data_IF_232598797020
#
_entry.id   IF_232598797020
#
_cell.length_a   1.000
_cell.length_b   1.000
_cell.length_c   1.000
_cell.angle_alpha   90.00
_cell.angle_beta   90.00
_cell.angle_gamma   90.00
#
_symmetry.space_group_name_H-M   'P 1'
#
loop_
_entity.id
_entity.type
_entity.pdbx_description
1 polymer ?
#
# COMPACT_ATOMS: atom_id res chain seq x y z
N UNK A 1 16.25 -1.93 0.78
CA UNK A 1 15.25 -2.77 1.29
C UNK A 1 13.97 -1.73 1.94
N UNK A 2 12.51 -2.66 1.54
CA UNK A 2 11.44 -1.79 1.97
C UNK A 2 11.14 -1.77 3.67
N UNK A 3 11.21 -2.77 4.04
CA UNK A 3 11.50 -2.53 5.49
C UNK A 3 12.35 -1.50 6.38
N UNK A 4 13.47 -1.42 5.66
CA UNK A 4 14.57 -0.25 6.35
C UNK A 4 14.08 1.11 5.42
N UNK A 5 13.40 1.33 4.47
CA UNK A 5 12.82 2.69 4.08
C UNK A 5 11.96 2.60 4.58
N UNK A 6 10.85 1.97 5.55
CA UNK A 6 9.56 2.64 6.09
C UNK A 6 9.83 2.44 7.31
N UNK A 7 10.78 1.75 7.97
CA UNK A 7 11.73 2.22 9.16
C UNK A 7 12.44 3.46 9.40
N UNK A 8 13.04 3.57 8.34
CA UNK A 8 13.84 5.20 8.06
C UNK A 8 12.77 6.06 8.34
N UNK A 9 11.93 6.19 7.49
CA UNK A 9 10.68 7.72 7.28
C UNK A 9 9.49 7.21 8.62
N UNK A 10 9.47 6.22 9.25
CA UNK A 10 8.88 6.17 10.63
C UNK A 10 9.99 7.14 11.53
N UNK A 11 11.43 6.44 11.77
CA UNK A 11 12.06 7.81 12.25
C UNK A 11 11.92 9.13 12.05
N UNK A 12 12.34 9.63 11.22
CA UNK A 12 12.15 10.27 10.38
C UNK A 12 10.80 11.61 10.54
N UNK A 13 10.07 11.06 10.89
CA UNK A 13 8.38 11.88 10.97
C UNK A 13 8.59 11.98 12.41
N UNK A 14 9.18 11.35 12.98
CA UNK A 14 9.10 11.50 14.59
C UNK A 14 8.12 10.20 15.08
N UNK A 15 8.16 9.38 14.38
CA UNK A 15 7.25 8.36 14.88
C UNK A 15 7.78 7.54 16.01
N UNK A 16 7.42 6.85 16.78
CA UNK A 16 7.75 5.29 17.74
C UNK A 16 7.69 4.57 17.18
N UNK A 17 8.52 3.38 16.99
CA UNK A 17 9.27 2.24 16.33
C UNK A 17 8.38 1.25 17.40
N UNK A 18 7.11 0.75 17.97
CA UNK A 18 7.00 0.09 18.86
C UNK A 18 6.77 -0.95 18.29
N UNK A 19 7.06 -2.23 19.43
CA UNK A 19 6.71 -3.88 19.03
C UNK A 19 5.58 -3.93 17.98
N UNK A 20 4.32 -3.21 18.17
CA UNK A 20 3.36 -3.74 17.97
C UNK A 20 3.28 -2.88 16.11
N UNK A 21 3.75 -1.76 15.97
CA UNK A 21 4.20 -1.21 14.78
C UNK A 21 4.73 -2.30 13.96
N UNK A 22 6.16 -2.34 14.38
CA UNK A 22 6.92 -3.34 13.96
C UNK A 22 6.45 -4.62 13.59
N UNK A 23 5.71 -5.46 13.89
CA UNK A 23 5.13 -6.65 13.38
C UNK A 23 3.78 -6.42 12.35
N UNK A 24 3.17 -5.22 12.33
CA UNK A 24 2.72 -4.78 11.31
C UNK A 24 3.42 -4.50 9.87
N UNK A 25 4.57 -3.54 10.19
CA UNK A 25 5.20 -3.34 8.96
C UNK A 25 6.13 -4.94 8.55
N UNK A 26 5.99 -5.40 9.40
CA UNK A 26 7.04 -7.08 9.02
C UNK A 26 5.55 -7.99 8.21
N UNK A 27 4.60 -7.81 8.21
CA UNK A 27 4.09 -8.17 7.65
C UNK A 27 3.17 -7.67 6.59
N UNK A 28 3.19 -6.06 6.42
CA UNK A 28 3.19 -5.34 5.10
C UNK A 28 4.14 -5.69 4.00
N UNK A 29 5.48 -5.66 4.56
CA UNK A 29 6.07 -5.99 3.68
C UNK A 29 6.29 -7.39 3.05
N UNK A 30 6.06 -8.16 3.94
CA UNK A 30 6.30 -10.18 3.41
C UNK A 30 5.23 -10.26 2.83
N UNK A 31 3.69 -9.90 2.62
CA UNK A 31 2.83 -9.62 2.05
C UNK A 31 2.66 -8.93 1.09
N UNK A 32 3.69 -7.87 0.63
CA UNK A 32 3.81 -6.90 -0.26
C UNK A 32 2.83 -7.17 -1.34
N UNK A 33 3.37 -8.13 -2.35
CA UNK A 33 2.74 -8.75 -3.10
C UNK A 33 1.36 -9.16 -3.17
N UNK A 34 0.64 -9.57 -2.23
CA UNK A 34 -0.87 -9.89 -2.12
C UNK A 34 -1.71 -8.49 -1.61
N UNK A 35 -0.84 -7.16 -1.64
CA UNK A 35 -1.69 -5.90 -1.48
C UNK A 35 -2.79 -6.47 -0.06
N UNK A 36 -1.84 -6.46 0.61
CA UNK A 36 -2.79 -6.61 2.15
C UNK A 36 -3.65 -6.23 2.45
N UNK A 37 -5.17 -6.70 3.18
CA UNK A 37 -6.15 -5.77 3.81
C UNK A 37 -5.74 -5.07 5.31
N UNK A 38 -6.27 -4.27 5.85
CA UNK A 38 -5.96 -4.06 6.98
C UNK A 38 -6.16 -5.74 8.19
N UNK A 39 -7.99 -6.58 7.79
CA UNK A 39 -7.75 -7.36 8.42
C UNK A 39 -6.61 -9.07 8.12
N UNK A 40 -6.11 -9.02 6.56
CA UNK A 40 -5.11 -9.57 6.80
C UNK A 40 -3.95 -9.47 7.33
N UNK A 41 -3.23 -7.94 7.02
CA UNK A 41 -2.56 -7.60 8.33
C UNK A 41 -2.49 -8.12 9.82
N UNK A 42 -3.61 -7.61 10.48
CA UNK A 42 -4.25 -7.97 11.62
C UNK A 42 -3.95 -9.40 12.05
N UNK A 43 -4.76 -10.17 11.19
CA UNK A 43 -4.77 -11.93 11.32
C UNK A 43 -3.02 -12.57 11.43
N UNK A 44 -2.23 -11.95 10.37
CA UNK A 44 -0.66 -12.07 10.32
C UNK A 44 0.07 -11.41 11.45
N UNK A 45 -0.12 -10.35 12.54
CA UNK A 45 0.60 -9.64 12.70
C UNK A 45 0.37 -10.18 14.36
N UNK A 46 -1.12 -10.82 14.66
CA UNK A 46 -1.50 -10.89 15.58
C UNK A 46 -0.86 -12.47 16.14
N UNK A 47 -0.41 -12.82 15.35
CA UNK A 47 0.11 -14.37 15.98
C UNK A 47 1.66 -14.08 15.97
N UNK A 48 1.92 -12.84 15.94
CA UNK A 48 3.48 -12.31 16.49
C UNK A 48 3.10 -11.47 17.56
N UNK A 49 1.80 -10.86 17.97
CA UNK A 49 1.44 -9.55 18.79
C UNK A 49 0.20 -10.15 19.27
N UNK A 50 0.05 -11.48 20.27
CA UNK A 50 -1.16 -11.38 20.67
C UNK A 50 -1.92 -10.18 21.25
N UNK A 51 -1.30 -9.45 21.85
CA UNK A 51 -2.35 -8.32 22.16
C UNK A 51 -2.61 -7.53 21.18
N UNK A 52 -2.32 -7.68 20.35
CA UNK A 52 -2.38 -6.77 19.07
C UNK A 52 -3.71 -6.81 18.54
N UNK A 53 -4.90 -5.25 18.82
CA UNK A 53 -6.15 -5.37 18.07
C UNK A 53 -6.42 -5.06 16.98
N UNK A 54 -7.37 -5.26 16.31
CA UNK A 54 -7.56 -4.83 14.58
C UNK A 54 -8.07 -3.55 14.60
N UNK A 55 -8.43 -2.42 15.93
CA UNK A 55 -8.69 -1.39 15.71
C UNK A 55 -6.70 -0.30 15.47
N UNK A 56 -6.18 -1.11 16.77
CA UNK A 56 -4.46 -0.63 16.50
C UNK A 56 -4.02 -0.93 15.21
N UNK A 57 -4.42 -1.80 14.56
CA UNK A 57 -4.02 -2.53 12.85
C UNK A 57 -4.12 -1.19 12.15
N UNK A 58 -5.63 -0.77 11.65
CA UNK A 58 -6.34 0.37 11.63
C UNK A 58 -5.70 1.73 12.08
N UNK A 59 -5.31 1.35 13.14
CA UNK A 59 -4.77 3.15 13.31
C UNK A 59 -3.42 3.27 12.84
N UNK A 60 -2.88 2.07 12.58
CA UNK A 60 -1.36 2.04 12.64
C UNK A 60 -1.33 2.56 11.36
N UNK A 61 -1.93 1.68 10.08
CA UNK A 61 -2.01 1.97 8.87
C UNK A 61 -2.64 3.03 8.14
N UNK A 62 -3.56 3.82 8.89
CA UNK A 62 -3.95 5.18 8.36
C UNK A 62 -2.92 5.77 9.07
N UNK A 63 -1.82 6.36 9.68
CA UNK A 63 -1.57 7.07 10.00
C UNK A 63 -0.21 6.71 9.35
N UNK A 64 0.42 5.73 8.73
CA UNK A 64 1.49 5.54 8.13
C UNK A 64 1.31 6.06 6.40
N UNK A 65 -0.25 5.95 6.21
CA UNK A 65 -0.73 6.08 4.64
C UNK A 65 -0.81 8.01 4.53
N UNK A 66 -1.25 8.46 5.74
CA UNK A 66 -1.25 9.85 6.28
C UNK A 66 0.33 10.95 5.75
N UNK A 67 0.95 10.08 6.28
CA UNK A 67 2.12 10.36 5.83
C UNK A 67 2.83 10.13 4.91
N UNK A 68 2.25 9.55 3.87
CA UNK A 68 3.05 8.82 2.65
C UNK A 68 4.07 8.29 2.76
N UNK A 69 4.10 7.71 4.42
CA UNK A 69 4.85 6.23 3.95
C UNK A 69 4.64 5.46 3.73
N UNK A 70 3.02 4.81 3.58
CA UNK A 70 2.96 3.59 2.94
C UNK A 70 1.61 3.80 2.09
N UNK A 71 1.05 3.39 1.16
CA UNK A 71 -0.08 3.84 0.28
C UNK A 71 -1.19 3.15 0.76
N UNK A 72 -2.41 3.74 0.26
CA UNK A 72 -3.62 2.81 0.43
C UNK A 72 -3.90 3.23 -0.69
N UNK A 73 -4.81 2.42 -1.12
CA UNK A 73 -5.31 1.81 -2.22
C UNK A 73 -6.93 1.34 -1.88
N UNK A 74 -7.73 2.44 -2.58
CA UNK A 74 -9.29 3.02 -1.61
C UNK A 74 -9.97 1.99 -2.94
N UNK A 75 -11.05 1.18 -2.87
CA UNK A 75 -12.24 0.61 -3.69
C UNK A 75 -13.81 1.11 -3.10
N UNK A 76 -14.38 1.02 -3.90
CA UNK A 76 -15.85 1.35 -3.59
C UNK A 76 -16.65 0.25 -2.95
N UNK A 77 -16.10 -1.11 -3.87
CA UNK A 77 -17.00 -2.11 -3.30
C UNK A 77 -16.04 -3.34 -3.00
N UNK A 78 -15.28 -2.97 -2.09
CA UNK A 78 -14.54 -3.87 -1.81
C UNK A 78 -13.33 -3.25 -0.89
N UNK A 79 -12.62 -4.36 0.02
CA UNK A 79 -11.64 -3.19 1.48
C UNK A 79 -10.32 -2.63 0.83
N UNK A 80 -10.31 -1.63 1.26
CA UNK A 80 -8.96 -1.25 0.77
C UNK A 80 -7.56 -1.85 1.25
N UNK A 81 -6.96 -1.28 0.42
CA UNK A 81 -5.38 -2.13 0.49
C UNK A 81 -4.14 -1.61 0.86
N UNK A 82 -3.18 -1.99 0.80
CA UNK A 82 -1.94 -1.29 1.43
C UNK A 82 -0.55 -1.85 1.05
N UNK A 83 0.05 -0.95 0.52
CA UNK A 83 1.02 -1.06 -0.56
C UNK A 83 2.53 0.12 0.45
N UNK A 84 3.32 -1.23 0.57
CA UNK A 84 4.21 -0.95 1.19
C UNK A 84 5.04 0.00 0.21
N UNK A 85 4.96 -0.46 -0.97
CA UNK A 85 6.29 -0.33 -2.09
C UNK A 85 5.51 1.21 -2.76
N UNK A 86 6.06 2.31 -2.74
CA UNK A 86 5.65 3.68 -2.78
C UNK A 86 6.14 4.29 -4.46
N UNK A 87 6.85 3.44 -4.82
CA UNK A 87 7.20 3.86 -6.15
C UNK A 87 6.13 3.63 -7.19
N UNK A 88 6.77 4.35 -8.21
CA UNK A 88 5.10 4.85 -9.59
C UNK A 88 4.80 3.33 -9.78
N UNK A 89 3.95 2.84 -9.48
CA UNK A 89 3.55 1.37 -10.61
C UNK A 89 2.29 1.37 -11.48
N UNK A 90 1.83 0.53 -12.05
CA UNK A 90 0.53 0.34 -12.64
C UNK A 90 -0.25 -0.75 -11.55
N UNK A 91 -1.37 -0.57 -10.63
CA UNK A 91 -1.97 -1.59 -10.56
C UNK A 91 -2.82 -2.59 -11.38
N UNK A 92 -2.98 -4.22 -11.68
CA UNK A 92 -3.46 -4.13 -12.78
C UNK A 92 -4.61 -5.07 -11.42
N UNK A 93 -6.09 -5.11 -11.78
CA UNK A 93 -7.01 -5.18 -11.13
C UNK A 93 -7.84 -6.60 -11.66
N UNK A 94 -7.74 -8.02 -11.14
CA UNK A 94 -8.59 -8.60 -11.51
C UNK A 94 -10.23 -8.51 -11.20
N UNK A 95 -11.08 -8.87 -12.21
CA UNK A 95 -12.58 -8.53 -12.09
C UNK A 95 -13.38 -9.81 -11.41
N UNK A 96 -12.56 -10.58 -11.79
CA UNK A 96 -12.31 -12.05 -11.42
C UNK A 96 -12.21 -12.54 -9.62
N UNK A 97 -11.12 -12.43 -9.66
CA UNK A 97 -10.71 -13.33 -8.37
C UNK A 97 -10.08 -11.99 -7.48
N UNK A 98 -10.25 -10.90 -7.78
CA UNK A 98 -9.75 -9.57 -6.91
C UNK A 98 -8.32 -9.29 -6.05
N UNK A 99 -7.83 -10.00 -7.11
CA UNK A 99 -6.18 -9.88 -7.15
C UNK A 99 -5.55 -8.82 -7.73
N UNK A 100 -4.41 -8.21 -7.08
CA UNK A 100 -3.87 -7.14 -8.02
C UNK A 100 -2.40 -7.16 -8.14
N UNK A 101 -1.78 -7.13 -8.96
CA UNK A 101 -0.47 -7.39 -9.10
C UNK A 101 0.01 -6.05 -9.64
N UNK A 102 0.95 -5.64 -9.38
CA UNK A 102 1.66 -4.76 -9.66
C UNK A 102 2.21 -5.03 -10.93
N UNK A 103 2.76 -3.99 -11.91
CA UNK A 103 3.18 -3.67 -13.14
C UNK A 103 4.15 -2.45 -13.29
N UNK A 104 5.26 -2.63 -13.75
CA UNK A 104 5.85 -1.27 -13.74
C UNK A 104 5.46 -0.60 -14.69
N UNK A 105 5.63 0.90 -14.28
CA UNK A 105 4.86 2.15 -15.17
C UNK A 105 6.47 2.42 -16.41
N UNK A 106 6.43 2.05 -17.18
CA UNK A 106 7.25 2.66 -18.48
C UNK A 106 6.70 3.77 -19.01
N UNK A 107 5.69 4.44 -18.88
CA UNK A 107 5.25 5.92 -19.13
C UNK A 107 5.63 6.76 -17.65
N UNK A 108 6.02 7.60 -17.73
CA UNK A 108 6.02 8.62 -16.37
C UNK A 108 5.62 9.68 -17.04
N UNK A 109 4.15 10.55 -16.41
CA UNK A 109 3.95 12.06 -16.86
C UNK A 109 5.01 13.09 -15.86
N UNK A 110 5.52 13.75 -16.22
CA UNK A 110 6.55 14.91 -15.65
C UNK A 110 5.39 15.78 -14.67
N UNK A 111 6.29 15.67 -13.49
CA UNK A 111 5.31 16.88 -12.48
C UNK A 111 5.53 17.92 -12.76
N UNK A 112 6.62 18.07 -12.97
CA UNK A 112 7.29 19.46 -13.10
C UNK A 112 6.58 19.97 -14.26
N UNK A 113 6.10 19.51 -15.06
CA UNK A 113 5.25 20.26 -16.69
C UNK A 113 3.94 20.75 -16.02
N UNK A 114 3.69 19.36 -16.17
CA UNK A 114 2.17 20.12 -14.99
C UNK A 114 2.12 21.01 -13.87
N UNK A 115 2.93 21.16 -13.19
CA UNK A 115 3.16 22.13 -12.24
C UNK A 115 3.26 23.67 -13.06
N UNK A 116 4.26 23.19 -13.89
CA UNK A 116 4.27 24.88 -14.70
C UNK A 116 3.02 25.00 -15.56
N UNK A 117 2.89 24.11 -16.80
CA UNK A 117 1.43 24.43 -17.52
C UNK A 117 0.13 24.52 -16.75
N UNK A 118 -0.14 23.70 -15.53
CA UNK A 118 -1.52 23.86 -14.68
C UNK A 118 -1.44 24.70 -13.61
N UNK A 119 -0.42 25.11 -13.28
CA UNK A 119 -0.61 25.68 -11.82
C UNK A 119 -1.09 24.35 -10.72
N UNK A 120 -0.28 22.85 -10.90
CA UNK A 120 -0.72 22.22 -10.07
C UNK A 120 0.27 21.55 -9.23
N UNK A 121 0.42 21.29 -8.19
CA UNK A 121 1.11 20.33 -7.45
C UNK A 121 0.71 19.04 -7.43
N UNK A 122 1.42 17.90 -7.92
CA UNK A 122 1.21 16.83 -7.82
C UNK A 122 1.60 16.02 -6.66
N UNK A 123 1.15 15.58 -5.79
CA UNK A 123 1.20 15.11 -4.59
C UNK A 123 1.35 13.46 -4.72
N UNK A 124 0.84 13.13 -5.23
CA UNK A 124 0.66 11.21 -5.48
C UNK A 124 -0.21 10.79 -6.83
N UNK A 125 0.05 9.75 -7.43
CA UNK A 125 -0.13 9.05 -8.41
C UNK A 125 -0.98 7.73 -8.15
N UNK A 126 -2.09 7.31 -8.75
CA UNK A 126 -2.53 6.25 -9.00
C UNK A 126 -2.93 6.18 -10.49
N UNK A 127 -2.39 4.58 -11.09
CA UNK A 127 -3.03 4.41 -12.13
C UNK A 127 -3.42 2.46 -12.37
N UNK A 128 -4.31 2.27 -12.63
CA UNK A 128 -5.36 1.08 -12.31
C UNK A 128 -5.64 0.50 -13.50
N UNK A 129 -5.44 -0.57 -14.05
CA UNK A 129 -5.55 -1.57 -14.91
C UNK A 129 -7.19 -1.92 -14.62
N UNK A 130 -8.16 -2.15 -15.21
CA UNK A 130 -9.27 -3.47 -14.86
C UNK A 130 -9.37 -4.41 -15.43
N UNK A 131 -9.28 -6.12 -15.29
CA UNK A 131 -9.15 -6.86 -16.83
C UNK A 131 -9.39 -8.11 -15.61
N UNK A 132 -8.89 -9.50 -16.36
CA UNK A 132 -8.79 -10.64 -16.16
C UNK A 132 -7.45 -11.53 -15.92
N UNK A 133 -6.95 -11.45 -14.76
CA UNK A 133 -5.75 -12.49 -15.05
C UNK A 133 -5.78 -13.48 -15.36
N UNK A 134 -4.23 -14.03 -15.68
CA UNK A 134 -4.66 -15.53 -16.50
C UNK A 134 -5.41 -16.70 -16.48
N UNK A 135 -5.89 -16.71 -15.39
CA UNK A 135 -6.67 -18.03 -14.36
C UNK A 135 -8.28 -17.31 -15.04
N UNK A 136 -8.83 -16.07 -14.50
CA UNK A 136 -10.10 -16.10 -14.72
C UNK A 136 -10.26 -15.32 -16.46
N UNK A 137 -9.34 -15.14 -17.30
CA UNK A 137 -9.73 -14.82 -18.51
C UNK A 137 -10.42 -15.52 -19.39
N UNK A 138 -10.48 -16.71 -19.10
CA UNK A 138 -10.90 -18.04 -20.07
C UNK A 138 -12.51 -17.91 -19.97
N UNK A 139 -13.00 -17.32 -18.78
CA UNK A 139 -14.32 -16.83 -18.87
C UNK A 139 -15.23 -16.28 -19.63
#
# INVERSE_FOLDING_TARGET
MMKDFIIKRIKKEGFKLTPQRLAIIEILVEQSSLHPSACLVYQEAKRRRKSLSLSTVYATLNELSRHGIIKVLEFDKMENRYEGNIADHINLICKGCKKIFDYKNPVSIDSEEIKRKARFVVTDTRLDYYGYCQGCRKK
#
